data_IF_073464585158
#
_entry.id   IF_073464585158
#
_cell.length_a   1.000
_cell.length_b   1.000
_cell.length_c   1.000
_cell.angle_alpha   90.00
_cell.angle_beta   90.00
_cell.angle_gamma   90.00
#
_symmetry.space_group_name_H-M   'P 1'
#
loop_
_entity.id
_entity.type
_entity.pdbx_description
1 polymer ?
#
# COMPACT_ATOMS: atom_id res chain seq x y z
N UNK A 1 13.02 10.97 -13.10
CA UNK A 1 12.12 10.70 -13.40
C UNK A 1 11.87 8.92 -12.56
N UNK A 2 10.92 9.29 -11.29
CA UNK A 2 10.37 8.63 -10.78
C UNK A 2 9.27 7.43 -11.32
N UNK A 3 9.25 6.32 -10.64
CA UNK A 3 8.17 5.56 -11.13
C UNK A 3 7.41 5.37 -9.88
N UNK A 4 6.08 5.13 -10.38
CA UNK A 4 5.21 4.67 -8.59
C UNK A 4 4.30 3.76 -9.33
N UNK A 5 5.10 2.65 -8.66
CA UNK A 5 4.63 0.96 -8.44
C UNK A 5 3.46 0.76 -7.32
N UNK A 6 2.54 0.38 -8.01
CA UNK A 6 1.51 0.32 -6.59
C UNK A 6 1.26 -1.41 -6.84
N UNK A 7 0.94 -2.06 -5.39
CA UNK A 7 0.61 -3.64 -5.67
C UNK A 7 -0.28 -3.70 -4.62
N UNK A 8 -1.25 -4.51 -5.20
CA UNK A 8 -2.98 -4.52 -5.28
C UNK A 8 -3.31 -6.11 -4.70
N UNK A 9 -4.45 -6.17 -4.11
CA UNK A 9 -4.31 -7.69 -3.98
C UNK A 9 -5.28 -7.50 -2.34
N UNK A 10 -6.42 -9.02 -2.00
CA UNK A 10 -6.31 -9.00 -1.08
C UNK A 10 -5.55 -9.09 0.55
N UNK A 11 -6.17 -9.38 1.56
CA UNK A 11 -5.24 -9.57 2.78
C UNK A 11 -5.15 -11.01 2.64
N UNK A 12 -3.88 -11.10 2.80
CA UNK A 12 -2.98 -12.40 2.75
C UNK A 12 -2.43 -12.96 1.32
N UNK A 13 -2.94 -11.85 0.44
CA UNK A 13 -2.03 -12.37 -0.95
C UNK A 13 -0.72 -12.17 -0.81
N UNK A 14 -0.22 -11.76 0.02
CA UNK A 14 1.77 -11.42 0.07
C UNK A 14 2.05 -10.71 -0.67
N UNK A 15 0.90 -9.36 -1.05
CA UNK A 15 1.35 -7.77 -1.13
C UNK A 15 2.82 -7.69 -0.15
N UNK A 16 2.92 -7.44 1.13
CA UNK A 16 3.79 -6.87 1.47
C UNK A 16 4.86 -7.76 1.66
N UNK A 17 5.01 -8.78 0.98
CA UNK A 17 5.94 -9.77 1.27
C UNK A 17 7.02 -9.77 -0.63
N UNK A 18 5.98 -9.36 -1.75
CA UNK A 18 6.53 -9.34 -2.72
C UNK A 18 7.02 -7.78 -2.83
N UNK A 19 6.44 -7.02 -2.09
CA UNK A 19 6.82 -5.32 -2.02
C UNK A 19 8.14 -5.76 -1.52
N UNK A 20 8.28 -5.98 -0.04
CA UNK A 20 9.68 -5.84 0.57
C UNK A 20 10.62 -6.52 -0.28
N UNK A 21 10.18 -7.64 -1.04
CA UNK A 21 11.75 -8.21 -1.84
C UNK A 21 11.99 -7.57 -2.78
N UNK A 22 11.03 -6.72 -3.30
CA UNK A 22 11.13 -6.07 -4.62
C UNK A 22 12.01 -4.72 -4.35
N UNK A 23 11.78 -4.40 -3.01
CA UNK A 23 12.96 -2.95 -2.14
C UNK A 23 14.37 -3.70 -1.94
N UNK A 24 14.29 -4.66 -1.99
CA UNK A 24 15.47 -5.30 -1.19
C UNK A 24 16.50 -5.38 -2.47
N UNK A 25 15.79 -5.48 -3.73
CA UNK A 25 16.32 -5.86 -4.78
C UNK A 25 16.82 -4.43 -5.81
N UNK A 26 16.11 -3.73 -5.71
CA UNK A 26 16.03 -1.86 -6.55
C UNK A 26 17.41 -1.47 -6.20
N UNK A 27 18.06 -1.24 -6.84
CA UNK A 27 19.42 -0.67 -6.89
C UNK A 27 19.01 1.06 -7.06
N UNK A 28 18.02 1.53 -7.39
CA UNK A 28 17.58 3.00 -7.75
C UNK A 28 17.35 3.51 -5.88
N UNK A 29 17.34 4.96 -5.99
CA UNK A 29 16.43 5.50 -4.40
C UNK A 29 15.13 4.77 -4.82
N UNK A 30 14.65 4.26 -3.98
CA UNK A 30 13.26 3.76 -3.64
C UNK A 30 12.90 4.39 -2.44
N UNK A 31 11.49 4.58 -2.05
CA UNK A 31 10.45 4.56 -1.14
C UNK A 31 9.58 3.41 -0.73
N UNK A 32 9.51 2.72 0.26
CA UNK A 32 8.32 1.57 0.33
C UNK A 32 7.46 2.21 1.34
N UNK A 33 6.30 2.41 0.76
CA UNK A 33 4.95 2.84 1.41
C UNK A 33 3.80 1.95 1.99
N UNK A 34 4.23 1.54 3.05
CA UNK A 34 2.72 0.43 3.41
C UNK A 34 1.41 1.22 3.85
N UNK A 35 0.42 0.94 2.96
CA UNK A 35 -0.74 1.65 3.27
C UNK A 35 -0.97 1.12 5.01
N UNK A 36 -1.31 -0.16 5.44
CA UNK A 36 -1.53 -0.53 6.67
C UNK A 36 -0.92 0.11 8.18
N UNK A 37 0.61 0.54 7.32
CA UNK A 37 1.14 1.64 8.88
C UNK A 37 0.40 2.61 8.71
N UNK A 38 0.32 3.53 7.57
CA UNK A 38 -0.38 5.06 8.21
C UNK A 38 -1.66 4.43 8.99
N UNK A 39 -2.44 3.50 8.76
CA UNK A 39 -3.74 2.84 9.19
C UNK A 39 -3.79 2.76 10.88
N UNK A 40 -2.23 1.96 10.96
CA UNK A 40 -2.11 1.89 12.60
C UNK A 40 -1.31 2.65 12.97
N UNK A 41 -0.83 3.61 12.73
CA UNK A 41 -0.08 4.38 13.57
C UNK A 41 -0.47 5.73 14.53
N UNK A 42 -1.31 5.37 14.35
CA UNK A 42 -2.73 6.65 15.11
C UNK A 42 -3.05 5.54 16.19
N UNK A 43 -2.74 5.86 17.59
CA UNK A 43 -3.37 5.91 18.67
C UNK A 43 -4.59 6.79 19.21
N UNK A 44 -5.91 7.21 18.52
CA UNK A 44 -6.56 7.95 19.13
C UNK A 44 -8.41 6.87 19.95
N UNK A 45 -9.05 8.15 20.39
CA UNK A 45 -10.63 7.41 21.05
C UNK A 45 -11.17 7.10 19.93
N UNK A 46 -12.13 6.33 20.33
CA UNK A 46 -13.43 6.81 18.77
C UNK A 46 -13.79 8.12 18.47
N UNK A 47 -14.32 8.42 16.96
CA UNK A 47 -14.93 9.57 17.02
C UNK A 47 -13.58 10.32 16.00
N UNK A 48 -12.57 10.09 16.44
CA UNK A 48 -11.08 11.18 16.14
C UNK A 48 -10.67 10.83 14.72
N UNK A 49 -10.89 11.97 13.85
CA UNK A 49 -10.52 12.00 12.49
C UNK A 49 -8.85 11.97 12.86
N UNK A 50 -8.26 11.09 11.53
CA UNK A 50 -6.67 10.92 11.85
C UNK A 50 -6.09 11.41 10.28
N UNK A 51 -5.29 11.87 9.94
CA UNK A 51 -4.94 12.41 8.46
C UNK A 51 -3.91 11.17 8.01
N UNK A 52 -4.51 9.70 7.87
CA UNK A 52 -3.69 8.89 7.33
C UNK A 52 -3.63 9.32 5.86
N UNK A 53 -4.50 8.84 5.34
CA UNK A 53 -4.98 9.38 4.05
C UNK A 53 -4.15 10.82 3.55
N UNK A 54 -4.15 11.44 3.97
CA UNK A 54 -3.35 12.61 3.76
C UNK A 54 -1.80 12.77 3.55
N UNK A 55 -1.63 12.19 4.66
CA UNK A 55 -0.07 11.57 5.01
C UNK A 55 0.41 10.98 4.07
N UNK A 56 -0.48 9.78 4.07
CA UNK A 56 0.22 8.43 3.13
C UNK A 56 0.13 9.06 1.46
N UNK A 57 -0.64 10.21 1.01
CA UNK A 57 -0.65 10.49 -0.36
C UNK A 57 0.44 11.95 -0.42
N UNK A 58 0.73 12.40 0.66
CA UNK A 58 1.85 13.58 0.93
C UNK A 58 3.33 13.29 0.62
N UNK A 59 3.08 11.96 1.42
CA UNK A 59 4.35 11.15 1.49
C UNK A 59 4.98 10.60 -0.08
N UNK A 60 3.80 9.91 -0.59
CA UNK A 60 4.14 9.39 -1.83
C UNK A 60 4.85 10.78 -2.72
N UNK A 61 4.05 11.67 -2.85
CA UNK A 61 4.03 12.76 -3.97
C UNK A 61 5.53 13.61 -3.36
N UNK A 62 5.76 13.61 -2.02
CA UNK A 62 7.20 14.10 -1.45
C UNK A 62 8.55 13.33 -2.12
N UNK A 63 8.45 11.40 -2.19
CA UNK A 63 9.17 11.45 -2.67
C UNK A 63 9.50 10.95 -4.11
N UNK A 64 8.56 11.23 -4.87
CA UNK A 64 8.19 10.73 -6.39
C UNK A 64 8.86 12.18 -6.42
N UNK A 65 9.01 13.92 -5.89
CA UNK A 65 9.11 14.99 -6.12
C UNK A 65 10.92 15.17 -6.11
N UNK A 66 11.01 14.15 -5.22
CA UNK A 66 13.22 13.76 -4.66
C UNK A 66 13.60 12.89 -5.54
N UNK A 67 13.07 12.40 -6.90
CA UNK A 67 13.20 11.22 -7.96
C UNK A 67 13.53 10.29 -6.43
N UNK A 68 12.69 10.15 -5.84
CA UNK A 68 12.22 8.60 -5.39
C UNK A 68 11.63 7.56 -6.39
N UNK A 69 12.11 6.25 -6.56
CA UNK A 69 11.22 5.52 -7.03
C UNK A 69 9.89 4.87 -5.92
N UNK A 70 8.72 5.10 -5.56
CA UNK A 70 7.58 4.73 -5.15
C UNK A 70 7.30 3.22 -5.30
N UNK A 71 7.35 2.21 -4.33
CA UNK A 71 6.96 1.22 -4.09
C UNK A 71 5.79 1.09 -2.93
N UNK A 72 4.08 1.12 -3.45
CA UNK A 72 3.15 1.40 -2.73
C UNK A 72 2.38 0.51 -2.94
N UNK A 73 2.11 -0.43 -1.79
CA UNK A 73 1.03 -1.17 -1.11
C UNK A 73 0.22 -1.28 -0.39
N UNK A 74 -0.73 -2.24 -0.55
CA UNK A 74 -1.97 -1.93 0.27
C UNK A 74 -3.16 -2.71 -0.40
N UNK A 75 -4.61 -2.88 1.04
CA UNK A 75 -5.67 -3.51 0.20
C UNK A 75 -6.78 -2.50 -0.32
N UNK A 76 -6.32 -2.26 -1.78
CA UNK A 76 -7.26 -0.98 -2.45
C UNK A 76 -8.81 -0.80 -2.43
N UNK A 77 -9.99 -0.93 -1.77
CA UNK A 77 -10.97 -0.52 -1.84
C UNK A 77 -11.01 0.28 -3.46
N UNK A 78 -12.11 -0.05 -4.26
CA UNK A 78 -12.28 0.64 -5.39
C UNK A 78 -13.18 1.86 -4.55
N UNK A 79 -13.69 1.75 -3.77
CA UNK A 79 -14.63 3.11 -3.97
C UNK A 79 -14.36 4.42 -2.83
N UNK A 80 -12.93 3.94 -1.84
CA UNK A 80 -12.45 4.64 -0.96
C UNK A 80 -10.56 4.34 -1.85
N UNK A 81 -10.26 4.30 -2.19
CA UNK A 81 -8.85 4.89 -3.56
C UNK A 81 -9.04 5.10 -4.92
N UNK A 82 -10.36 5.03 -5.16
CA UNK A 82 -10.35 5.95 -6.53
C UNK A 82 -9.90 7.05 -6.63
N UNK A 83 -10.41 8.24 -5.56
CA UNK A 83 -9.79 10.13 -5.42
C UNK A 83 -8.28 9.92 -5.01
N UNK A 84 -7.39 8.69 -4.09
CA UNK A 84 -6.74 9.04 -3.61
C UNK A 84 -5.47 8.55 -5.58
N UNK A 85 -5.86 7.51 -5.82
CA UNK A 85 -4.86 7.47 -7.19
C UNK A 85 -5.28 8.63 -8.39
N UNK A 86 -6.18 9.29 -8.53
CA UNK A 86 -6.84 9.78 -9.44
C UNK A 86 -6.27 11.33 -8.88
N UNK A 87 -5.69 11.24 -7.81
CA UNK A 87 -4.83 12.62 -7.17
C UNK A 87 -3.29 12.40 -7.82
N UNK A 88 -2.77 10.82 -7.03
CA UNK A 88 -1.60 10.55 -6.99
C UNK A 88 -0.96 11.05 -8.87
N UNK A 89 -1.88 10.22 -9.86
CA UNK A 89 -1.97 10.10 -10.86
C UNK A 89 -1.94 11.70 -11.68
N UNK A 90 -2.92 12.16 -11.23
CA UNK A 90 -3.13 13.82 -11.94
C UNK A 90 -1.66 14.65 -11.57
N UNK A 91 -0.88 14.16 -10.10
CA UNK A 91 0.06 15.19 -9.59
C UNK A 91 1.42 14.30 -10.36
N UNK A 92 1.25 12.91 -10.36
CA UNK A 92 2.54 12.03 -11.55
C UNK A 92 2.05 11.71 -12.23
N UNK A 93 1.56 12.43 -13.75
CA UNK A 93 1.38 11.72 -14.99
C UNK A 93 2.38 11.08 -15.85
N UNK A 94 3.18 10.66 -15.32
CA UNK A 94 4.28 9.46 -15.71
C UNK A 94 4.59 8.15 -15.22
N UNK A 95 4.71 7.30 -16.13
CA UNK A 95 5.66 6.15 -14.79
C UNK A 95 4.75 5.74 -14.10
N UNK A 96 3.68 5.51 -14.27
CA UNK A 96 2.85 4.44 -12.99
C UNK A 96 2.32 3.39 -13.00
N UNK A 97 2.88 2.32 -12.44
CA UNK A 97 2.38 1.09 -13.03
C UNK A 97 1.20 0.26 -11.61
N UNK A 98 0.41 -0.58 -12.02
CA UNK A 98 0.00 -0.75 -10.78
C UNK A 98 -0.54 -2.61 -11.06
N UNK A 99 0.36 -3.00 -10.26
CA UNK A 99 -0.17 -4.91 -9.98
C UNK A 99 -0.98 -4.92 -9.12
N UNK A 100 -1.98 -6.49 -9.80
CA UNK A 100 -2.72 -7.07 -8.30
C UNK A 100 -2.46 -8.29 -8.83
N UNK A 101 -1.68 -8.74 -7.58
CA UNK A 101 -1.80 -10.17 -6.76
C UNK A 101 -3.18 -10.90 -6.66
N UNK A 102 -3.37 -11.36 -7.81
CA UNK A 102 -4.17 -12.58 -8.20
C UNK A 102 -3.75 -13.99 -7.00
N UNK A 103 -4.49 -14.02 -6.25
CA UNK A 103 -4.17 -15.46 -5.06
C UNK A 103 -5.19 -15.74 -4.87
N UNK A 104 -5.50 -16.94 -5.19
CA UNK A 104 -6.84 -17.56 -4.69
C UNK A 104 -7.40 -17.51 -3.75
N UNK A 105 -8.36 -17.54 -2.97
CA UNK A 105 -8.75 -17.41 -1.59
C UNK A 105 -8.45 -18.81 -1.23
N UNK A 106 -8.22 -20.10 -1.12
CA UNK A 106 -7.92 -20.97 -0.46
C UNK A 106 -6.27 -20.90 -0.13
N UNK A 107 -5.55 -20.35 -1.03
CA UNK A 107 -4.09 -20.26 -0.67
C UNK A 107 -4.02 -18.75 0.13
N UNK A 108 -4.56 -17.86 0.03
CA UNK A 108 -5.20 -16.80 1.03
C UNK A 108 -4.89 -17.24 2.17
N UNK A 109 -5.82 -18.24 2.34
CA UNK A 109 -6.46 -18.67 4.08
C UNK A 109 -5.49 -19.70 4.61
N UNK A 110 -5.03 -20.29 3.45
CA UNK A 110 -3.61 -21.36 3.52
C UNK A 110 -2.58 -20.48 4.68
N UNK A 111 -2.38 -19.33 3.61
CA UNK A 111 -1.33 -18.44 4.50
C UNK A 111 -1.54 -18.18 5.60
N UNK A 112 -2.78 -17.13 5.89
CA UNK A 112 -3.22 -16.70 7.07
C UNK A 112 -3.12 -17.49 8.24
N UNK A 113 -3.70 -18.96 7.65
CA UNK A 113 -3.74 -20.22 9.14
C UNK A 113 -2.25 -20.62 9.58
N UNK A 114 -1.60 -20.04 8.90
CA UNK A 114 -0.26 -20.40 9.01
C UNK A 114 0.72 -19.30 9.49
N UNK A 115 0.17 -18.04 9.51
CA UNK A 115 1.08 -16.67 10.20
C UNK A 115 0.73 -16.45 11.37
N UNK A 116 1.47 -16.42 12.61
CA UNK A 116 1.74 -15.99 14.06
C UNK A 116 1.42 -14.90 14.41
N UNK A 117 1.57 -13.72 13.41
CA UNK A 117 0.19 -12.53 13.85
C UNK A 117 -1.08 -12.95 13.32
N UNK A 118 -1.84 -12.86 13.81
CA UNK A 118 -3.35 -12.91 13.12
C UNK A 118 -3.98 -11.60 13.09
N UNK A 119 -4.02 -10.82 12.98
CA UNK A 119 -4.67 -9.85 11.93
C UNK A 119 -6.26 -9.78 12.35
N UNK A 120 -6.90 -9.87 13.55
CA UNK A 120 -8.20 -10.05 14.11
C UNK A 120 -9.32 -9.06 13.46
N UNK A 121 -9.79 -9.33 12.46
CA UNK A 121 -10.79 -8.63 11.92
C UNK A 121 -12.01 -9.28 12.01
N UNK A 122 -12.40 -9.90 12.93
CA UNK A 122 -13.79 -10.36 12.98
C UNK A 122 -14.89 -9.04 12.89
N UNK A 123 -15.12 -9.17 11.86
CA UNK A 123 -16.55 -7.57 11.87
C UNK A 123 -17.60 -8.72 12.34
N UNK A 124 -18.33 -8.53 13.48
CA UNK A 124 -19.65 -8.84 13.70
C UNK A 124 -20.83 -8.26 12.86
#
# INVERSE_FOLDING_TARGET
>A
MSKLIIIRGPSGAGKSAVAKDLFKQVTRPTALIERDYYMFMFKTGSDTKVPDKELLESNILICLNHDFDVIFEGNFKIDTHKQLLDRLFAAHPHDNYIFYLDVSLAESLRRHNTRSEKIISEEK
#
